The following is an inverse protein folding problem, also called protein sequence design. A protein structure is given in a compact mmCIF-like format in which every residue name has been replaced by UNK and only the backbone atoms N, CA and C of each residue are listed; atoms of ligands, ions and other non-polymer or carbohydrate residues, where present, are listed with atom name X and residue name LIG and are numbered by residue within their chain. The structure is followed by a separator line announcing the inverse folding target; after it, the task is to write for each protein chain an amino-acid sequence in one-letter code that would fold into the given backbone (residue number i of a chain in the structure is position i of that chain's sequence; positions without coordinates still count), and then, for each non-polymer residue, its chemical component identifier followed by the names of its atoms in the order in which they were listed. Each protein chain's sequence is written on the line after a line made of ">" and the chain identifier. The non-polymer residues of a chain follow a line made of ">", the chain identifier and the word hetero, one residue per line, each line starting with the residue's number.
data_IF_774453153935
#
_entry.id   IF_774453153935
#
_cell.length_a   1.000
_cell.length_b   1.000
_cell.length_c   1.000
_cell.angle_alpha   90.00
_cell.angle_beta   90.00
_cell.angle_gamma   90.00
#
_symmetry.space_group_name_H-M   'P 1'
#
loop_
_entity.id
_entity.type
_entity.pdbx_description
1 polymer ?
#
# COMPACT_ATOMS: atom_id res chain seq x y z
N UNK A 1 -6.85 56.74 -31.16
CA UNK A 1 -6.00 56.50 -30.08
C UNK A 1 -6.63 55.04 -29.32
N UNK A 2 -7.73 54.76 -29.96
CA UNK A 2 -8.10 52.91 -29.43
C UNK A 2 -7.06 51.78 -29.96
N UNK A 3 -6.95 51.97 -31.26
CA UNK A 3 -6.31 50.65 -31.73
C UNK A 3 -5.03 50.05 -31.20
N UNK A 4 -4.35 51.27 -30.54
CA UNK A 4 -3.43 50.66 -29.40
C UNK A 4 -4.04 50.36 -27.98
N UNK A 5 -4.53 50.89 -27.54
CA UNK A 5 -5.28 50.37 -26.25
C UNK A 5 -5.68 48.66 -26.77
N UNK A 6 -6.43 48.35 -27.82
CA UNK A 6 -6.88 46.92 -28.01
C UNK A 6 -5.89 46.33 -28.49
N UNK A 7 -4.64 46.65 -28.83
CA UNK A 7 -3.67 45.91 -29.49
C UNK A 7 -2.75 45.32 -28.18
N UNK A 8 -2.31 46.50 -27.22
CA UNK A 8 -2.01 46.39 -25.84
C UNK A 8 -2.82 45.36 -24.90
N UNK A 9 -3.54 45.34 -25.22
CA UNK A 9 -4.87 44.63 -23.96
C UNK A 9 -5.12 43.01 -24.70
N UNK A 10 -4.95 42.76 -26.09
CA UNK A 10 -5.21 41.29 -26.60
C UNK A 10 -3.56 40.81 -26.61
N UNK A 11 -2.77 41.76 -26.19
CA UNK A 11 -1.38 41.07 -26.35
C UNK A 11 -1.70 40.94 -24.73
N UNK A 12 -1.59 41.36 -23.65
CA UNK A 12 -1.67 40.99 -22.44
C UNK A 12 -2.53 40.24 -22.10
N UNK A 13 -3.89 40.02 -22.61
CA UNK A 13 -4.81 38.77 -22.60
C UNK A 13 -4.12 37.55 -23.26
N UNK A 14 -3.88 37.39 -23.96
CA UNK A 14 -2.55 36.39 -24.76
C UNK A 14 -1.44 35.77 -23.84
N UNK A 15 -0.82 36.72 -23.70
CA UNK A 15 0.77 36.25 -22.72
C UNK A 15 0.07 35.91 -21.13
N UNK A 16 -1.27 36.57 -20.83
CA UNK A 16 -1.62 35.86 -19.47
C UNK A 16 -2.18 34.25 -19.73
N UNK A 17 -3.03 34.35 -20.97
CA UNK A 17 -3.13 32.78 -20.93
C UNK A 17 -2.31 32.24 -21.05
N UNK A 18 -1.59 32.15 -21.78
CA UNK A 18 -0.23 31.45 -22.30
C UNK A 18 0.48 31.30 -21.15
N UNK A 19 1.18 32.45 -19.96
CA UNK A 19 1.49 32.16 -18.56
C UNK A 19 0.75 31.61 -18.12
N UNK A 20 -0.08 31.68 -17.80
CA UNK A 20 -1.47 30.80 -16.79
C UNK A 20 -1.01 29.33 -17.40
N UNK A 21 -1.66 28.62 -18.59
CA UNK A 21 -1.19 27.86 -18.69
C UNK A 21 -0.38 26.63 -18.80
N UNK A 22 1.23 27.96 -18.74
CA UNK A 22 2.54 26.72 -18.55
C UNK A 22 2.72 26.51 -16.95
N UNK A 23 1.91 28.01 -16.18
CA UNK A 23 2.30 27.45 -14.58
C UNK A 23 1.59 26.07 -14.49
N UNK A 24 -0.04 26.52 -15.01
CA UNK A 24 -0.65 25.14 -14.33
C UNK A 24 -0.06 23.88 -14.83
N UNK A 25 0.67 23.64 -16.26
CA UNK A 25 1.07 22.64 -16.85
C UNK A 25 2.25 22.32 -16.11
N UNK A 26 3.17 23.16 -15.86
CA UNK A 26 4.23 22.83 -14.46
C UNK A 26 3.33 21.77 -13.34
N UNK A 27 2.42 22.86 -12.67
CA UNK A 27 2.58 22.03 -11.64
C UNK A 27 2.01 20.64 -11.50
N UNK A 28 0.75 20.72 -12.66
CA UNK A 28 0.42 19.06 -12.81
C UNK A 28 1.58 18.29 -12.73
N UNK A 29 1.96 18.85 -13.91
CA UNK A 29 3.48 17.78 -14.30
C UNK A 29 4.26 17.50 -12.61
N UNK A 30 4.61 18.51 -11.66
CA UNK A 30 5.31 18.20 -10.71
C UNK A 30 4.17 17.45 -9.85
N UNK A 31 3.10 17.51 -9.70
CA UNK A 31 2.39 16.46 -9.27
C UNK A 31 2.07 15.47 -9.20
N UNK A 32 2.33 15.00 -10.42
CA UNK A 32 2.37 13.66 -11.49
C UNK A 32 3.78 13.09 -10.84
N UNK A 33 4.72 13.64 -11.20
CA UNK A 33 6.06 13.17 -11.35
C UNK A 33 6.23 12.81 -9.45
N UNK A 34 5.77 13.62 -8.53
CA UNK A 34 5.84 13.30 -7.00
C UNK A 34 5.03 11.97 -6.81
N UNK A 35 3.85 11.68 -7.48
CA UNK A 35 3.17 10.93 -7.56
C UNK A 35 3.91 9.46 -7.63
N UNK A 36 4.08 9.29 -9.31
CA UNK A 36 5.19 8.16 -9.82
C UNK A 36 6.18 7.86 -8.83
N UNK A 37 6.76 8.75 -8.22
CA UNK A 37 8.17 8.89 -7.44
C UNK A 37 7.62 8.24 -6.25
N UNK A 38 6.86 8.57 -5.43
CA UNK A 38 6.14 7.85 -4.11
C UNK A 38 5.67 6.64 -4.53
N UNK A 39 4.71 6.31 -5.73
CA UNK A 39 4.62 4.70 -5.73
C UNK A 39 5.69 3.70 -6.76
N UNK A 40 6.45 4.08 -7.09
CA UNK A 40 7.88 3.48 -8.27
C UNK A 40 6.94 3.83 -9.67
N UNK A 41 6.04 4.28 -9.80
CA UNK A 41 5.34 4.19 -11.32
C UNK A 41 6.29 5.18 -11.79
N UNK A 42 7.00 5.02 -12.84
CA UNK A 42 7.43 5.93 -13.83
C UNK A 42 6.43 5.48 -15.27
N UNK A 43 6.06 6.75 -16.16
CA UNK A 43 5.48 6.36 -17.26
C UNK A 43 6.01 5.12 -17.82
N UNK A 44 4.94 4.63 -18.32
CA UNK A 44 5.12 3.05 -19.00
C UNK A 44 5.87 1.99 -18.41
N UNK A 45 5.96 2.08 -17.00
CA UNK A 45 6.44 0.80 -16.22
C UNK A 45 5.36 0.05 -16.07
N UNK A 46 5.57 -0.95 -15.90
CA UNK A 46 5.05 -2.21 -15.19
C UNK A 46 4.71 -2.57 -14.26
N UNK A 47 3.91 -2.85 -13.52
CA UNK A 47 3.58 -3.12 -12.15
C UNK A 47 2.56 -4.54 -11.98
N UNK A 48 2.92 -4.84 -10.81
CA UNK A 48 1.75 -5.84 -10.05
C UNK A 48 1.26 -5.75 -9.20
N UNK A 49 -0.31 -6.26 -9.18
CA UNK A 49 -1.60 -6.46 -8.28
C UNK A 49 -1.54 -7.90 -8.38
N UNK A 50 -0.74 -8.04 -6.63
CA UNK A 50 -1.14 -9.50 -6.05
C UNK A 50 -2.06 -9.69 -5.12
N UNK A 51 -3.12 -10.34 -5.10
CA UNK A 51 -4.21 -10.39 -4.23
C UNK A 51 -4.48 -12.20 -3.87
N UNK A 52 -4.87 -12.40 -3.31
CA UNK A 52 -6.24 -13.83 -2.62
C UNK A 52 -6.28 -14.59 -4.37
N UNK A 53 -6.36 -15.90 -4.31
CA UNK A 53 -7.20 -16.29 -5.35
C UNK A 53 -7.81 -17.57 -4.29
N UNK A 54 -9.43 -17.53 -4.98
CA UNK A 54 -10.35 -18.25 -4.16
C UNK A 54 -10.03 -19.78 -4.53
N UNK A 55 -9.45 -20.71 -3.04
CA UNK A 55 -9.27 -21.78 -3.54
C UNK A 55 -10.28 -22.64 -3.49
N UNK A 56 -11.95 -22.11 -3.88
CA UNK A 56 -12.95 -22.93 -3.86
C UNK A 56 -13.61 -22.99 -5.25
N UNK A 57 -13.27 -22.76 -5.96
CA UNK A 57 -13.43 -22.58 -7.09
C UNK A 57 -12.58 -23.03 -8.54
N UNK A 58 -12.95 -23.84 -9.60
CA UNK A 58 -11.62 -24.20 -10.39
C UNK A 58 -11.45 -23.14 -11.18
N UNK A 59 -11.91 -22.21 -10.96
CA UNK A 59 -12.42 -20.88 -11.97
C UNK A 59 -10.99 -20.18 -10.69
N UNK A 60 -9.97 -19.26 -11.60
CA UNK A 60 -9.73 -18.19 -11.05
C UNK A 60 -10.73 -16.64 -10.35
N UNK A 61 -10.80 -16.73 -9.22
CA UNK A 61 -12.08 -15.63 -8.70
C UNK A 61 -11.30 -14.63 -7.63
N UNK A 62 -11.81 -13.55 -7.43
CA UNK A 62 -10.87 -12.96 -6.25
C UNK A 62 -11.88 -12.25 -5.53
N UNK A 63 -11.72 -12.75 -3.94
CA UNK A 63 -13.22 -11.91 -2.78
C UNK A 63 -13.52 -10.50 -3.47
N UNK A 64 -14.24 -10.28 -3.08
CA UNK A 64 -15.13 -8.79 -3.37
C UNK A 64 -14.27 -7.69 -2.71
N UNK A 65 -14.15 -7.75 -1.49
CA UNK A 65 -13.30 -6.68 -0.71
C UNK A 65 -11.77 -6.30 -1.25
N UNK A 66 -11.08 -7.85 -1.94
CA UNK A 66 -9.89 -8.06 -2.37
C UNK A 66 -9.73 -7.00 -3.73
N UNK A 67 -10.84 -7.30 -4.77
CA UNK A 67 -11.17 -6.30 -5.91
C UNK A 67 -11.65 -5.04 -5.71
N UNK A 68 -11.86 -4.74 -4.64
CA UNK A 68 -12.79 -3.47 -4.98
C UNK A 68 -10.97 -2.67 -4.20
N UNK A 69 -10.43 -3.72 -3.56
CA UNK A 69 -9.00 -2.69 -3.12
C UNK A 69 -8.25 -2.30 -4.79
N UNK A 70 -8.02 -3.59 -5.31
CA UNK A 70 -7.24 -3.67 -6.88
C UNK A 70 -8.17 -2.61 -7.64
N UNK A 71 -9.24 -2.56 -7.50
CA UNK A 71 -9.97 -1.16 -8.60
C UNK A 71 -9.19 -0.09 -7.97
N UNK A 72 -9.02 0.26 -6.69
CA UNK A 72 -8.40 1.41 -5.92
C UNK A 72 -7.33 1.93 -6.45
N UNK A 73 -6.66 0.75 -6.20
CA UNK A 73 -4.67 0.70 -7.22
C UNK A 73 -4.61 0.39 -8.40
N UNK A 74 -5.76 0.17 -9.15
CA UNK A 74 -5.60 0.57 -10.18
C UNK A 74 -6.12 1.90 -11.30
N UNK A 75 -6.86 2.66 -10.28
CA UNK A 75 -7.10 3.62 -10.72
C UNK A 75 -5.87 4.72 -10.55
N UNK A 76 -4.82 4.02 -9.53
CA UNK A 76 -3.99 5.03 -8.90
C UNK A 76 -2.87 5.05 -10.40
N UNK A 77 -2.78 3.52 -10.52
CA UNK A 77 -1.68 3.36 -11.75
C UNK A 77 -1.84 3.80 -12.74
N UNK A 78 -3.18 3.56 -13.49
CA UNK A 78 -3.50 4.49 -14.83
C UNK A 78 -3.10 6.05 -14.32
N UNK A 79 -3.47 6.66 -13.30
CA UNK A 79 -3.11 8.03 -13.50
C UNK A 79 -1.49 7.98 -13.27
N UNK A 80 -0.68 7.46 -12.50
CA UNK A 80 0.28 7.41 -12.71
C UNK A 80 1.38 7.17 -14.49
N UNK A 81 0.35 6.71 -15.55
CA UNK A 81 0.70 5.97 -16.57
C UNK A 81 1.42 5.03 -16.95
N UNK A 82 0.97 3.99 -15.37
CA UNK A 82 1.94 2.43 -15.99
C UNK A 82 0.52 1.46 -15.81
N UNK A 83 1.14 0.34 -15.85
CA UNK A 83 0.10 -0.43 -16.65
C UNK A 83 0.17 -1.61 -15.52
N UNK A 84 -1.27 -2.11 -15.17
CA UNK A 84 -1.24 -3.09 -13.58
C UNK A 84 -1.41 -4.27 -14.65
N UNK A 85 -0.15 -5.96 -13.97
CA UNK A 85 -0.30 -6.79 -14.00
C UNK A 85 -1.53 -7.73 -12.93
N UNK A 86 -2.50 -8.05 -13.09
CA UNK A 86 -3.14 -8.82 -12.36
C UNK A 86 -2.06 -10.37 -11.30
N UNK A 87 -2.11 -10.68 -10.22
CA UNK A 87 -1.12 -12.20 -10.35
C UNK A 87 -1.93 -12.55 -8.94
N UNK A 88 -2.27 -14.36 -9.21
CA UNK A 88 -2.53 -15.00 -7.81
C UNK A 88 -1.23 -14.99 -7.18
N UNK A 89 -1.48 -15.07 -5.45
CA UNK A 89 0.04 -14.81 -4.58
C UNK A 89 0.09 -16.23 -4.63
N UNK A 90 -0.15 -17.21 -5.30
CA UNK A 90 1.19 -18.46 -5.15
C UNK A 90 1.74 -18.65 -6.72
N UNK A 91 1.47 -17.66 -7.52
CA UNK A 91 2.38 -17.71 -9.15
C UNK A 91 3.51 -17.46 -8.61
N UNK A 92 4.60 -18.24 -9.00
CA UNK A 92 6.49 -17.96 -8.89
C UNK A 92 6.83 -16.78 -9.65
N UNK A 93 5.85 -15.47 -9.07
CA UNK A 93 6.67 -14.15 -10.11
C UNK A 93 8.06 -13.47 -9.80
N UNK A 94 8.48 -13.93 -10.90
CA UNK A 94 10.38 -13.19 -10.74
C UNK A 94 9.83 -11.98 -10.60
N UNK A 95 11.31 -11.17 -10.75
CA UNK A 95 11.67 -10.15 -10.49
C UNK A 95 11.27 -9.24 -8.97
N UNK A 96 11.28 -9.89 -8.52
CA UNK A 96 11.27 -8.81 -7.20
C UNK A 96 12.04 -8.09 -7.32
N UNK A 97 11.63 -6.45 -6.47
CA UNK A 97 12.53 -5.20 -6.66
C UNK A 97 12.74 -4.69 -8.07
N UNK A 98 12.51 -5.23 -8.96
CA UNK A 98 12.70 -5.07 -11.04
C UNK A 98 10.88 -4.20 -11.17
N UNK A 99 10.12 -4.37 -10.59
CA UNK A 99 8.53 -3.66 -10.53
C UNK A 99 8.00 -3.61 -9.48
N UNK A 100 7.17 -2.03 -9.65
CA UNK A 100 6.63 -1.80 -8.01
C UNK A 100 5.56 -3.10 -8.03
N UNK A 101 5.38 -3.27 -6.56
CA UNK A 101 4.24 -4.58 -6.07
C UNK A 101 3.51 -4.19 -5.40
N UNK A 102 2.37 -4.16 -5.74
CA UNK A 102 1.07 -4.27 -4.37
C UNK A 102 0.68 -5.67 -3.92
N UNK A 103 0.52 -6.30 -2.73
CA UNK A 103 0.39 -7.63 -1.99
C UNK A 103 -0.76 -6.69 -1.35
N UNK A 104 -2.17 -7.28 -1.72
CA UNK A 104 -3.23 -7.01 -0.90
C UNK A 104 -3.61 -8.67 -0.33
N UNK A 105 -4.10 -8.86 1.07
CA UNK A 105 -4.49 -9.44 1.62
C UNK A 105 -3.93 -10.15 2.98
N UNK A 106 -4.58 -11.75 3.28
CA UNK A 106 -4.41 -11.79 4.65
C UNK A 106 -2.69 -12.44 5.34
N UNK A 107 -1.68 -12.53 5.35
CA UNK A 107 -0.31 -13.13 5.50
C UNK A 107 -0.25 -14.56 5.80
N UNK A 108 -1.40 -14.80 6.39
CA UNK A 108 -1.34 -16.30 7.02
C UNK A 108 -2.20 -17.32 5.88
N UNK A 109 -2.42 -16.58 4.53
CA UNK A 109 -2.91 -17.35 3.30
C UNK A 109 -2.10 -16.84 2.63
N UNK A 110 -1.54 -16.02 2.24
CA UNK A 110 -1.14 -15.50 0.97
C UNK A 110 0.22 -15.49 0.89
N UNK A 111 0.86 -16.83 0.33
CA UNK A 111 1.98 -16.81 0.09
C UNK A 111 2.84 -15.84 -0.12
N UNK A 112 3.16 -15.13 -1.08
CA UNK A 112 4.12 -13.98 -1.47
C UNK A 112 3.85 -12.94 -0.14
N UNK A 113 2.66 -12.61 0.26
CA UNK A 113 2.60 -11.62 0.98
C UNK A 113 3.72 -11.63 2.34
N UNK A 114 3.29 -13.06 2.89
CA UNK A 114 4.08 -13.63 3.65
C UNK A 114 5.53 -13.34 3.35
N UNK A 115 5.72 -14.08 2.27
CA UNK A 115 7.34 -14.21 1.77
C UNK A 115 8.27 -13.17 2.18
N UNK A 116 7.15 -11.58 1.57
CA UNK A 116 7.67 -10.00 1.66
C UNK A 116 8.06 -9.52 3.08
N UNK A 117 6.87 -9.94 4.00
CA UNK A 117 6.82 -9.42 5.13
C UNK A 117 8.18 -10.25 6.06
N UNK A 118 8.05 -12.13 5.71
CA UNK A 118 9.48 -12.40 6.42
C UNK A 118 10.69 -11.88 6.38
N UNK A 119 11.20 -11.19 4.91
CA UNK A 119 11.95 -11.08 4.32
C UNK A 119 12.44 -9.07 4.44
N UNK A 120 11.21 -8.51 4.73
CA UNK A 120 11.55 -7.31 4.52
C UNK A 120 10.80 -6.38 5.63
N UNK A 121 10.07 -7.43 6.22
CA UNK A 121 9.44 -7.00 7.99
C UNK A 121 9.07 -7.94 9.42
N UNK A 122 10.75 -8.27 9.40
CA UNK A 122 11.32 -9.54 10.33
C UNK A 122 10.92 -9.24 11.72
N UNK A 123 10.47 -7.82 12.11
CA UNK A 123 10.44 -7.75 13.37
C UNK A 123 8.66 -7.85 13.84
N UNK A 124 8.06 -8.32 12.50
CA UNK A 124 6.63 -8.37 13.03
C UNK A 124 6.11 -10.03 12.76
N UNK A 125 5.55 -10.48 13.39
CA UNK A 125 5.58 -12.06 13.56
C UNK A 125 3.63 -11.58 13.57
N UNK A 126 3.35 -13.13 12.48
CA UNK A 126 2.06 -12.95 12.08
C UNK A 126 1.79 -14.11 13.09
N UNK A 127 0.87 -14.61 13.93
CA UNK A 127 0.57 -15.86 14.09
C UNK A 127 -0.62 -16.62 13.45
N UNK A 128 0.00 -17.92 13.03
CA UNK A 128 -1.54 -18.51 12.37
C UNK A 128 -2.39 -19.31 12.90
N UNK A 129 -2.22 -19.07 14.16
CA UNK A 129 -3.40 -19.25 15.07
C UNK A 129 -3.09 -20.69 15.57
N UNK A 130 -4.25 -21.21 16.80
CA UNK A 130 -4.07 -22.46 17.62
C UNK A 130 -5.16 -23.87 16.50
N UNK A 131 -5.68 -24.72 16.56
CA UNK A 131 -5.77 -25.78 16.07
C UNK A 131 -7.50 -25.12 15.77
N UNK A 132 -7.67 -24.11 16.21
CA UNK A 132 -9.29 -23.74 16.07
C UNK A 132 -9.26 -23.02 15.04
N UNK A 133 -8.38 -22.38 14.70
CA UNK A 133 -7.77 -21.08 14.03
C UNK A 133 -8.07 -20.16 15.27
N UNK A 134 -8.47 -19.49 16.03
CA UNK A 134 -8.29 -18.82 17.51
C UNK A 134 -6.46 -18.19 17.58
N UNK A 135 -6.92 -17.15 17.80
CA UNK A 135 -5.73 -15.76 17.71
C UNK A 135 -4.82 -15.79 16.05
N UNK A 136 -5.71 -16.52 14.94
CA UNK A 136 -4.84 -16.72 13.64
C UNK A 136 -5.14 -14.96 13.06
N UNK A 137 -3.97 -14.52 12.42
CA UNK A 137 -3.90 -13.07 12.20
C UNK A 137 -3.48 -12.44 12.86
N UNK A 138 -3.45 -12.56 14.08
CA UNK A 138 -2.63 -11.48 15.51
C UNK A 138 -1.47 -11.51 15.37
N UNK A 139 -1.34 -9.85 14.80
CA UNK A 139 0.09 -9.66 14.77
C UNK A 139 1.18 -8.94 16.62
N UNK A 140 2.29 -9.30 15.97
CA UNK A 140 3.34 -8.75 17.12
C UNK A 140 4.41 -8.29 16.50
N UNK A 141 4.65 -6.66 16.81
CA UNK A 141 5.20 -5.73 16.69
C UNK A 141 5.94 -5.36 17.72
N UNK A 142 6.88 -5.61 17.47
CA UNK A 142 7.90 -4.56 19.26
C UNK A 142 7.70 -5.56 20.31
N UNK A 143 7.18 -6.57 20.66
CA UNK A 143 6.72 -7.54 21.75
C UNK A 143 5.34 -7.36 22.05
N UNK A 144 4.44 -5.78 21.52
CA UNK A 144 3.03 -5.68 21.63
C UNK A 144 2.21 -6.97 20.83
N UNK A 145 1.48 -7.13 21.14
CA UNK A 145 0.37 -8.18 19.91
C UNK A 145 -1.34 -7.36 20.07
N UNK A 146 -1.50 -7.21 18.98
CA UNK A 146 -2.64 -7.22 18.31
C UNK A 146 -3.56 -7.88 17.45
N UNK A 147 -4.16 -8.51 18.94
CA UNK A 147 -5.18 -9.25 18.19
C UNK A 147 -6.22 -8.59 18.07
N UNK A 148 -7.83 -9.43 16.50
CA UNK A 148 -8.29 -9.05 16.55
C UNK A 148 -9.94 -9.55 17.06
N UNK A 149 -10.77 -8.61 16.76
CA UNK A 149 -12.04 -9.00 17.53
C UNK A 149 -12.85 -8.54 15.94
N UNK A 150 -13.55 -9.97 15.79
CA UNK A 150 -14.02 -9.67 14.02
C UNK A 150 -15.14 -8.33 14.28
N UNK A 151 -15.61 -8.00 13.38
CA UNK A 151 -16.57 -6.61 13.35
C UNK A 151 -16.49 -5.78 14.06
N UNK A 152 -15.48 -5.66 14.71
CA UNK A 152 -15.70 -4.07 16.10
C UNK A 152 -14.32 -3.93 16.06
N UNK A 153 -13.10 -4.76 15.93
CA UNK A 153 -11.45 -4.60 16.50
C UNK A 153 -10.86 -4.84 15.64
N UNK A 154 -10.04 -4.52 14.09
CA UNK A 154 -9.45 -5.47 13.81
C UNK A 154 -8.23 -4.44 13.04
N UNK A 155 -6.79 -5.45 12.68
CA UNK A 155 -5.82 -4.68 12.53
C UNK A 155 -5.00 -4.71 10.85
N UNK A 156 -4.71 -3.57 10.34
CA UNK A 156 -3.75 -4.21 9.37
C UNK A 156 -2.68 -3.38 9.21
N UNK A 157 -1.76 -3.68 8.45
CA UNK A 157 -0.40 -3.07 7.88
C UNK A 157 0.12 -2.87 6.58
N UNK A 158 0.12 -1.46 6.78
CA UNK A 158 0.50 -0.58 5.47
C UNK A 158 1.50 -0.67 5.66
N UNK A 159 2.20 -0.63 4.73
CA UNK A 159 3.60 -1.06 4.25
C UNK A 159 4.08 -0.14 2.63
N UNK A 160 5.27 0.64 2.75
CA UNK A 160 5.98 0.90 1.76
C UNK A 160 7.45 0.25 1.93
N UNK A 161 8.10 -0.94 0.90
CA UNK A 161 9.18 -1.55 1.65
C UNK A 161 10.35 -1.11 0.42
N UNK A 162 11.06 -1.32 0.21
CA UNK A 162 12.26 -1.58 -0.90
C UNK A 162 13.20 -2.63 -0.58
N UNK A 163 13.68 -4.07 -1.30
CA UNK A 163 14.83 -4.52 -0.95
C UNK A 163 16.38 -4.14 -1.20
N UNK A 164 16.40 -3.16 -1.64
CA UNK A 164 17.45 -2.57 -2.30
C UNK A 164 17.52 -1.18 -2.52
N UNK A 165 18.82 -0.50 -2.33
CA UNK A 165 18.83 0.55 -3.00
C UNK A 165 18.45 0.48 -4.54
N UNK A 166 17.75 1.91 -5.22
CA UNK A 166 17.34 1.76 -6.50
C UNK A 166 16.17 0.97 -6.69
N UNK A 167 15.68 -0.26 -5.98
CA UNK A 167 14.53 -0.94 -5.84
C UNK A 167 13.46 -0.47 -5.92
N UNK A 168 12.51 -0.68 -7.09
CA UNK A 168 11.08 -1.02 -6.92
C UNK A 168 10.61 -1.11 -5.27
N UNK A 169 9.66 -0.42 -5.10
CA UNK A 169 8.65 -0.46 -4.07
C UNK A 169 7.82 -1.47 -3.66
N UNK A 170 7.35 -2.23 -2.92
CA UNK A 170 6.38 -3.67 -2.52
C UNK A 170 5.92 -2.45 -1.42
N UNK A 171 4.67 -3.01 -1.69
CA UNK A 171 3.37 -2.40 -1.43
C UNK A 171 2.57 -3.34 -0.62
N UNK A 172 2.81 -2.92 0.96
CA UNK A 172 1.71 -4.24 1.57
C UNK A 172 0.69 -3.44 2.00
N UNK A 173 -0.63 -4.42 2.07
CA UNK A 173 -1.49 -4.04 2.75
C UNK A 173 -2.21 -5.26 3.34
N UNK A 174 -1.66 -5.57 4.20
CA UNK A 174 -1.48 -7.27 4.96
C UNK A 174 -2.49 -6.88 6.00
N UNK A 175 -3.46 -7.38 6.34
CA UNK A 175 -4.84 -7.35 6.85
C UNK A 175 -5.30 -8.74 8.17
N UNK A 176 -5.69 -8.73 8.96
CA UNK A 176 -6.18 -10.03 9.46
C UNK A 176 -7.79 -10.01 8.91
N UNK A 177 -8.25 -9.37 8.19
CA UNK A 177 -9.98 -9.77 7.51
C UNK A 177 -9.88 -9.30 5.96
N UNK A 178 -10.35 -9.36 5.15
CA UNK A 178 -11.01 -8.98 3.53
C UNK A 178 -10.83 -7.21 3.37
N UNK A 179 -11.96 -7.43 4.82
CA UNK A 179 -12.16 -5.48 4.51
C UNK A 179 -11.18 -4.66 5.14
N UNK A 180 -10.76 -5.57 5.71
CA UNK A 180 -8.98 -4.53 6.71
C UNK A 180 -8.02 -4.31 5.04
N UNK A 181 -7.87 -5.10 4.31
CA UNK A 181 -6.84 -5.04 3.19
C UNK A 181 -7.48 -3.43 2.09
N UNK A 182 -9.07 -3.72 2.11
CA UNK A 182 -9.87 -2.33 1.70
C UNK A 182 -9.55 -1.11 2.04
N UNK A 183 -9.54 -1.44 3.43
CA UNK A 183 -9.47 -0.11 4.51
C UNK A 183 -7.93 0.59 4.31
N UNK A 184 -6.89 -0.59 4.35
CA UNK A 184 -5.61 0.27 4.14
C UNK A 184 -5.45 0.43 2.26
N UNK A 185 -5.87 -0.22 1.24
CA UNK A 185 -5.93 0.51 0.38
C UNK A 185 -6.36 1.85 0.31
N UNK A 186 -7.75 2.10 0.62
CA UNK A 186 -8.14 3.19 0.68
C UNK A 186 -7.75 4.20 1.61
N UNK A 187 -6.55 4.27 2.50
CA UNK A 187 -5.99 5.18 3.61
C UNK A 187 -4.27 5.56 3.13
N UNK A 188 -4.10 4.25 1.88
CA UNK A 188 -3.07 4.88 1.10
C UNK A 188 -3.50 5.55 -0.19
N UNK A 189 -4.40 5.11 -0.70
CA UNK A 189 -4.30 5.97 -1.83
C UNK A 189 -5.08 7.48 -1.17
N UNK A 190 -5.76 8.00 -0.23
CA UNK A 190 -6.18 8.80 0.34
C UNK A 190 -4.98 9.82 0.81
N UNK A 191 -4.09 9.35 1.37
CA UNK A 191 -3.22 9.93 2.36
C UNK A 191 -1.74 9.97 1.59
N UNK A 192 -2.04 9.68 0.34
CA UNK A 192 -0.58 9.77 -0.39
C UNK A 192 -0.14 10.85 -0.55
N UNK A 193 -0.52 11.44 -0.62
CA UNK A 193 0.71 13.08 -0.21
C UNK A 193 1.15 13.72 0.84
N UNK A 194 0.21 13.26 2.16
CA UNK A 194 0.36 13.32 3.30
C UNK A 194 1.84 12.11 3.87
N UNK A 195 1.58 10.98 3.38
CA UNK A 195 2.97 9.59 3.37
C UNK A 195 3.84 10.07 2.54
N UNK A 196 4.06 10.54 1.72
CA UNK A 196 4.93 11.09 0.80
C UNK A 196 6.34 12.75 1.28
N UNK A 197 5.15 12.92 1.87
CA UNK A 197 5.64 14.25 2.63
C UNK A 197 6.30 14.21 3.92
N UNK A 198 5.60 12.98 4.84
CA UNK A 198 6.36 12.48 5.92
C UNK A 198 7.52 11.42 5.80
N UNK A 199 7.29 10.80 5.07
CA UNK A 199 8.57 9.83 4.48
C UNK A 199 9.51 9.97 3.52
N UNK A 200 8.93 11.44 2.92
CA UNK A 200 10.09 11.06 1.28
C UNK A 200 9.37 10.19 0.49
N UNK A 201 9.42 10.83 -1.31
CA UNK A 201 9.17 9.56 -1.88
C UNK A 201 9.59 8.36 -2.07
N UNK A 202 10.85 8.61 -1.59
CA UNK A 202 11.84 7.02 -1.74
C UNK A 202 12.02 6.45 -0.15
N UNK A 203 11.64 6.91 0.60
CA UNK A 203 11.41 6.15 2.13
C UNK A 203 10.25 5.10 2.43
N UNK A 204 11.00 4.14 3.30
CA UNK A 204 9.77 3.11 4.01
C UNK A 204 9.38 3.36 4.86
N UNK A 205 7.42 3.04 5.00
CA UNK A 205 7.34 2.89 6.18
C UNK A 205 6.10 1.45 6.38
N UNK A 206 6.01 1.24 7.73
CA UNK A 206 5.19 0.52 7.84
C UNK A 206 4.11 0.91 8.93
N UNK A 207 2.74 1.31 8.64
CA UNK A 207 2.33 1.63 9.62
C UNK A 207 0.92 0.15 10.18
N UNK A 208 0.83 0.75 11.79
CA UNK A 208 -0.25 0.10 11.98
C UNK A 208 -1.72 0.59 11.79
N UNK A 209 -2.53 0.19 11.29
CA UNK A 209 -4.21 0.59 11.13
C UNK A 209 -5.01 -0.15 12.04
N UNK A 210 -5.73 0.71 12.54
CA UNK A 210 -7.40 -0.27 13.60
C UNK A 210 -8.14 0.23 12.52
N UNK A 211 -8.78 -0.52 12.36
CA UNK A 211 -10.01 -0.56 11.53
C UNK A 211 -11.43 -0.94 12.72
N UNK A 212 -12.17 -0.08 13.07
CA UNK A 212 -12.95 0.47 13.78
C UNK A 212 -14.52 -0.07 13.36
N UNK A 213 -15.35 -1.03 13.94
CA UNK A 213 -16.73 -1.55 14.05
C UNK A 213 -16.99 -1.59 12.52
N UNK A 214 -16.08 -2.71 12.34
CA UNK A 214 -16.03 -3.13 10.13
C UNK A 214 -17.47 -3.34 10.04
N UNK A 215 -18.13 -4.21 11.02
CA UNK A 215 -19.52 -4.78 10.65
C UNK A 215 -20.59 -3.44 10.36
N UNK A 216 -20.38 -2.30 11.07
CA UNK A 216 -21.17 -1.37 10.75
C UNK A 216 -20.54 -0.52 9.63
N UNK A 217 -19.41 -0.15 9.49
CA UNK A 217 -18.83 1.14 8.64
C UNK A 217 -17.78 0.36 7.35
N UNK A 218 -17.57 -1.00 7.43
CA UNK A 218 -16.91 -1.39 6.74
C UNK A 218 -15.09 -0.99 6.53
N UNK A 219 -15.18 -0.58 5.18
CA UNK A 219 -13.44 -0.02 5.67
C UNK A 219 -13.44 1.25 5.79
N UNK A 220 -14.45 1.99 6.13
CA UNK A 220 -14.12 3.68 6.20
C UNK A 220 -13.68 4.64 7.41
N UNK A 221 -13.99 3.48 8.74
CA UNK A 221 -13.21 4.37 9.74
C UNK A 221 -12.02 3.33 10.17
N UNK A 222 -11.13 3.92 10.29
CA UNK A 222 -9.47 3.75 10.10
C UNK A 222 -8.47 4.72 10.90
N UNK A 223 -8.49 3.99 12.13
CA UNK A 223 -7.06 4.70 13.08
C UNK A 223 -5.94 4.60 12.97
N UNK A 224 -4.89 5.46 13.12
CA UNK A 224 -3.32 5.08 12.70
C UNK A 224 -3.01 5.03 14.39
N UNK A 225 -2.86 3.51 14.75
CA UNK A 225 -1.99 3.16 15.79
C UNK A 225 -1.04 3.57 16.30
N UNK A 226 0.14 2.85 15.29
CA UNK A 226 1.24 3.03 15.23
C UNK A 226 2.03 3.46 14.00
N UNK A 227 2.98 4.54 13.56
CA UNK A 227 4.52 3.96 13.46
C UNK A 227 5.34 3.19 13.53
N UNK A 228 5.10 1.80 12.96
CA UNK A 228 5.64 0.53 13.64
C UNK A 228 7.14 0.10 12.42
N UNK A 229 7.69 1.54 11.82
CA UNK A 229 8.59 1.01 10.61
C UNK A 229 10.22 0.67 11.56
N UNK A 230 10.19 1.28 12.68
CA UNK A 230 11.33 0.99 12.78
C UNK A 230 11.47 -0.71 13.76
N UNK A 231 10.43 -0.53 14.57
CA UNK A 231 10.23 -1.86 15.21
C UNK A 231 9.95 -3.39 14.05
N UNK A 232 9.51 -2.38 13.05
CA UNK A 232 9.01 -3.75 11.89
C UNK A 232 9.90 -4.26 11.26
N UNK A 233 11.31 -3.50 10.79
CA UNK A 233 12.29 -3.45 9.87
C UNK A 233 13.22 -4.16 10.90
N UNK A 234 13.70 -3.91 12.06
CA UNK A 234 14.58 -4.33 13.36
C UNK A 234 14.13 -6.08 13.02
N UNK A 235 15.50 -6.56 13.55
CA UNK A 235 15.31 -8.17 13.22
C UNK A 235 14.83 -8.69 14.61
N UNK A 236 13.99 -9.50 14.38
CA UNK A 236 13.11 -10.00 15.24
C UNK A 236 14.22 -10.25 16.63
N UNK A 237 13.76 -9.88 17.74
CA UNK A 237 14.73 -9.79 18.81
C UNK A 237 14.30 -11.24 19.19
N UNK A 238 15.01 -12.52 19.23
CA UNK A 238 15.36 -14.17 19.98
C UNK A 238 14.85 -13.76 21.27
N UNK A 239 14.38 -13.51 22.14
CA UNK A 239 14.02 -13.69 23.17
C UNK A 239 13.51 -15.22 23.79
N UNK A 240 14.60 -16.25 23.62
CA UNK A 240 14.24 -17.54 24.54
C UNK A 240 13.78 -18.33 24.35
N UNK A 241 14.25 -19.17 23.25
CA UNK A 241 14.42 -20.37 23.24
C UNK A 241 15.33 -21.35 24.15
N UNK A 242 15.89 -20.73 24.79
CA UNK A 242 16.65 -21.47 25.91
C UNK A 242 16.50 -21.79 27.38
N UNK A 243 15.31 -23.07 27.51
CA UNK A 243 14.91 -23.43 29.04
C UNK A 243 14.00 -24.42 28.87
N UNK A 244 14.21 -25.50 27.95
CA UNK A 244 13.47 -26.89 28.53
C UNK A 244 14.33 -28.03 27.81
N UNK A 245 15.17 -28.73 28.39
CA UNK A 245 15.15 -29.54 29.31
C UNK A 245 16.28 -30.76 29.06
N UNK A 246 17.36 -30.63 29.83
CA UNK A 246 17.86 -31.78 30.88
C UNK A 246 17.46 -32.82 30.84
#
# INVERSE_FOLDING_TARGET
>A
MDDTLLLTATVALLVGLGAGWAVQSALTRRKLVREQSFFGLPEGSECVLVTHRDSSSAQWSIPRHDALALLGLASVVENCGAHPEVAPHDTGLQGFGARTEFCVGDPTAHRRLAAHMSNLLPGVTVHPGDAAGAGRGTFTVGGTAYRMEPGAVEYVLLARLTAGEGDRPVFLAAGQRPVTHRAAVRHLVRNRARLARKYGAGGQFCLLLKVVNSQAYGPDVVELVADVTKAAIAPAELKGQHRAAA
#
